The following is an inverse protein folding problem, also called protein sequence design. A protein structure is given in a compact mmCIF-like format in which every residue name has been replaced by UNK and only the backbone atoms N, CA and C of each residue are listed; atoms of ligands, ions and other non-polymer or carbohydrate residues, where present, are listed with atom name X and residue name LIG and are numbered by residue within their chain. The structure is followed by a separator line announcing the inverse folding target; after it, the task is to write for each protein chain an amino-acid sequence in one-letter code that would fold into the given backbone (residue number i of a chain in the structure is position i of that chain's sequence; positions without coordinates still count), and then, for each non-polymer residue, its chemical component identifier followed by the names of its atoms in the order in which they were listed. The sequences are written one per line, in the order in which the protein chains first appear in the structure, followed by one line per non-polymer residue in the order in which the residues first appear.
data_IF_159065400082
#
_entry.id   IF_159065400082
#
_cell.length_a   1.000
_cell.length_b   1.000
_cell.length_c   1.000
_cell.angle_alpha   90.00
_cell.angle_beta   90.00
_cell.angle_gamma   90.00
#
_symmetry.space_group_name_H-M   'P 1'
#
loop_
_entity.id
_entity.type
_entity.pdbx_description
1 polymer ?
#
# COMPACT_ATOMS: atom_id res chain seq x y z
N UNK A 1 13.53 -59.39 3.50
CA UNK A 1 12.46 -58.15 3.78
C UNK A 1 13.56 -57.19 2.61
N UNK A 2 12.17 -56.39 1.68
CA UNK A 2 12.75 -55.99 0.61
C UNK A 2 13.42 -54.36 1.19
N UNK A 3 14.38 -53.96 0.47
CA UNK A 3 14.65 -52.41 0.53
C UNK A 3 13.82 -51.75 0.50
N UNK A 4 13.14 -50.65 0.99
CA UNK A 4 12.07 -49.27 1.49
C UNK A 4 13.09 -48.63 -0.01
N UNK A 5 12.07 -48.74 -0.83
CA UNK A 5 12.34 -47.60 -2.01
C UNK A 5 11.56 -46.38 -1.84
N UNK A 6 12.04 -44.99 -1.67
CA UNK A 6 11.02 -43.93 -1.31
C UNK A 6 10.74 -43.85 -2.57
N UNK A 7 9.35 -43.53 -2.79
CA UNK A 7 8.75 -42.89 -4.24
C UNK A 7 8.67 -41.66 -4.41
N UNK A 8 8.81 -41.55 -5.67
CA UNK A 8 9.04 -40.26 -6.26
C UNK A 8 7.99 -39.49 -5.96
N UNK A 9 8.27 -37.67 -5.59
CA UNK A 9 7.41 -37.36 -5.53
C UNK A 9 6.30 -36.72 -6.82
N UNK A 10 4.95 -37.38 -6.46
CA UNK A 10 3.98 -37.08 -7.55
C UNK A 10 4.01 -35.87 -7.91
N UNK A 11 3.89 -35.38 -8.79
CA UNK A 11 3.52 -33.89 -9.42
C UNK A 11 2.45 -33.71 -8.47
N UNK A 12 2.47 -32.80 -7.08
CA UNK A 12 0.95 -32.57 -6.91
C UNK A 12 0.24 -31.31 -7.56
N UNK A 13 -0.96 -31.62 -7.73
CA UNK A 13 -1.56 -30.29 -7.87
C UNK A 13 -0.99 -29.04 -7.74
N UNK A 14 -0.70 -28.35 -8.85
CA UNK A 14 0.27 -27.27 -8.71
C UNK A 14 -0.45 -26.16 -7.38
N UNK A 15 0.29 -25.95 -6.89
CA UNK A 15 -0.52 -25.30 -5.25
C UNK A 15 -0.76 -23.94 -6.13
N UNK A 16 -1.45 -22.63 -5.85
CA UNK A 16 -1.76 -21.42 -6.32
C UNK A 16 -0.61 -20.62 -6.52
N UNK A 17 -0.35 -20.60 -7.61
CA UNK A 17 1.28 -19.90 -7.89
C UNK A 17 1.06 -18.58 -6.33
N UNK A 18 2.65 -18.57 -6.06
CA UNK A 18 2.89 -17.27 -4.98
C UNK A 18 1.67 -16.16 -6.27
N UNK A 19 0.81 -15.36 -5.45
CA UNK A 19 0.60 -14.40 -5.76
C UNK A 19 1.86 -12.66 -6.09
N UNK A 20 2.44 -13.01 -7.16
CA UNK A 20 3.48 -12.01 -7.59
C UNK A 20 2.37 -10.78 -7.77
N UNK A 21 2.01 -9.84 -7.19
CA UNK A 21 1.23 -8.98 -7.18
C UNK A 21 2.31 -7.89 -8.53
N UNK A 22 1.94 -8.34 -9.95
CA UNK A 22 2.40 -7.66 -10.62
C UNK A 22 1.99 -5.91 -10.69
N UNK A 23 2.71 -5.12 -10.28
CA UNK A 23 2.25 -3.79 -10.45
C UNK A 23 1.15 -3.20 -11.36
N UNK A 24 -0.11 -3.06 -11.24
CA UNK A 24 -1.10 -2.47 -12.26
C UNK A 24 -0.78 -1.21 -13.09
N UNK A 25 0.44 -0.75 -12.73
CA UNK A 25 0.88 0.70 -13.43
C UNK A 25 2.44 0.84 -13.37
N UNK A 26 3.10 1.49 -14.14
CA UNK A 26 4.40 1.79 -14.04
C UNK A 26 4.58 2.71 -13.28
N UNK A 27 6.02 2.52 -12.52
CA UNK A 27 6.36 3.42 -10.90
C UNK A 27 6.54 4.54 -11.40
N UNK A 28 5.64 5.44 -10.24
CA UNK A 28 6.03 6.84 -10.33
C UNK A 28 7.61 6.88 -9.30
N UNK A 29 8.20 8.06 -10.25
CA UNK A 29 9.57 8.84 -9.70
C UNK A 29 9.20 9.98 -8.66
N UNK A 30 9.66 9.45 -7.12
CA UNK A 30 8.86 10.20 -5.98
C UNK A 30 9.70 11.62 -6.35
N UNK A 31 11.32 11.63 -6.98
CA UNK A 31 11.67 12.91 -6.95
C UNK A 31 11.24 14.05 -7.88
N UNK A 32 10.77 13.37 -9.67
CA UNK A 32 10.27 13.72 -10.43
C UNK A 32 9.09 14.60 -10.65
N UNK A 33 7.76 13.51 -9.55
CA UNK A 33 6.57 14.26 -9.57
C UNK A 33 6.43 15.39 -8.42
N UNK A 34 7.90 15.33 -7.30
CA UNK A 34 7.61 16.24 -6.01
C UNK A 34 7.91 17.46 -7.46
N UNK A 35 9.03 17.48 -7.67
CA UNK A 35 9.81 18.73 -8.32
C UNK A 35 8.71 19.42 -9.08
N UNK A 36 8.30 18.30 -9.62
CA UNK A 36 6.80 18.80 -10.92
C UNK A 36 5.75 19.43 -10.18
N UNK A 37 5.34 19.05 -8.78
CA UNK A 37 4.14 19.51 -8.11
C UNK A 37 4.94 20.65 -7.73
N UNK A 38 5.81 20.95 -7.20
CA UNK A 38 6.23 21.80 -6.40
C UNK A 38 6.59 23.48 -7.32
N UNK A 39 6.98 22.70 -8.99
CA UNK A 39 6.71 23.91 -9.74
C UNK A 39 5.54 24.19 -10.70
N UNK A 40 4.54 23.46 -10.03
CA UNK A 40 3.30 23.93 -10.00
C UNK A 40 2.60 24.15 -9.36
N UNK A 41 2.98 24.86 -8.46
CA UNK A 41 2.29 24.84 -6.87
C UNK A 41 1.15 24.31 -6.35
N UNK A 42 0.79 23.00 -6.41
CA UNK A 42 0.10 22.22 -6.71
C UNK A 42 0.57 21.14 -5.67
N UNK A 43 -0.85 20.28 -4.81
CA UNK A 43 0.04 19.70 -4.07
C UNK A 43 -0.49 17.97 -5.02
N UNK A 44 0.41 16.90 -4.23
CA UNK A 44 0.37 15.65 -5.47
C UNK A 44 -1.08 15.01 -5.18
N UNK A 45 -1.74 14.29 -5.86
CA UNK A 45 -2.71 13.52 -5.73
C UNK A 45 -2.57 11.99 -6.79
N UNK A 46 -2.32 10.83 -6.47
CA UNK A 46 -2.28 9.80 -7.06
C UNK A 46 -3.54 9.08 -7.83
N UNK A 47 -2.60 9.07 -9.06
CA UNK A 47 -3.79 8.66 -10.16
C UNK A 47 -4.34 7.93 -9.85
N UNK A 48 -3.31 6.49 -9.20
CA UNK A 48 -3.50 4.73 -8.98
C UNK A 48 -4.47 4.66 -7.71
N UNK A 49 -4.15 5.54 -6.19
CA UNK A 49 -4.51 5.60 -4.97
C UNK A 49 -5.40 6.65 -4.95
N UNK A 50 -6.36 6.91 -5.57
CA UNK A 50 -7.21 8.09 -5.30
C UNK A 50 -8.19 8.23 -3.99
N UNK A 51 -8.33 9.62 -3.36
CA UNK A 51 -8.67 9.91 -2.05
C UNK A 51 -10.62 9.19 -2.38
N UNK A 52 -10.91 8.54 -2.16
CA UNK A 52 -12.38 7.68 -2.32
C UNK A 52 -12.33 6.28 -1.84
N UNK A 53 -14.13 6.04 -1.55
CA UNK A 53 -14.30 4.53 -0.71
C UNK A 53 -13.39 3.35 -1.66
N UNK A 54 -13.30 3.41 -2.95
CA UNK A 54 -12.60 2.69 -4.09
C UNK A 54 -10.94 2.09 -3.54
N UNK A 55 -10.35 3.12 -2.68
CA UNK A 55 -9.21 2.94 -2.15
C UNK A 55 -9.17 2.16 -0.92
N UNK A 56 -10.44 2.43 -0.55
CA UNK A 56 -10.32 1.75 1.21
C UNK A 56 -10.72 0.44 0.85
N UNK A 57 -11.72 0.01 0.45
CA UNK A 57 -12.56 -1.56 0.07
C UNK A 57 -12.55 -1.87 -1.81
N UNK A 58 -12.39 -2.94 -1.33
CA UNK A 58 -12.47 -3.70 -3.15
C UNK A 58 -13.84 -3.98 -3.25
N UNK A 59 -14.74 -4.38 -2.37
CA UNK A 59 -16.13 -5.09 -2.73
C UNK A 59 -17.06 -4.48 -2.11
N UNK A 60 -17.20 -3.74 -1.22
CA UNK A 60 -18.22 -3.27 0.10
C UNK A 60 -17.54 -1.69 0.14
N UNK A 61 -18.83 -0.98 0.27
CA UNK A 61 -19.02 0.71 0.80
C UNK A 61 -18.40 0.75 2.12
N UNK A 62 -17.52 2.01 2.67
CA UNK A 62 -17.41 1.89 4.22
C UNK A 62 -19.01 1.86 5.09
N UNK A 63 -18.56 1.02 6.36
CA UNK A 63 -20.32 1.67 7.24
C UNK A 63 -20.00 2.98 7.97
N UNK A 64 -19.02 4.01 7.40
CA UNK A 64 -19.54 5.38 7.98
C UNK A 64 -18.65 5.96 6.54
N UNK A 65 -19.31 7.01 6.89
CA UNK A 65 -18.89 8.49 6.00
C UNK A 65 -17.37 8.89 6.50
N UNK A 66 -15.94 8.77 5.21
CA UNK A 66 -14.98 8.90 5.64
C UNK A 66 -14.71 10.34 4.83
N UNK A 67 -13.83 11.06 5.61
CA UNK A 67 -13.46 12.18 5.00
C UNK A 67 -11.97 12.44 4.68
N UNK A 68 -11.29 12.37 3.74
CA UNK A 68 -9.71 12.33 3.18
C UNK A 68 -9.22 13.99 3.47
N UNK A 69 -8.07 14.16 4.36
CA UNK A 69 -7.82 15.24 5.13
C UNK A 69 -6.20 15.36 4.83
N UNK A 70 -5.62 16.67 4.65
CA UNK A 70 -4.10 16.36 4.50
C UNK A 70 -3.74 16.37 6.32
N UNK A 71 -2.47 15.97 6.91
CA UNK A 71 -2.25 16.29 7.62
C UNK A 71 -2.00 17.75 8.34
N UNK A 72 -1.83 18.92 7.67
CA UNK A 72 -2.15 20.03 7.92
C UNK A 72 -3.81 20.51 8.04
N UNK A 73 -4.70 19.81 7.41
CA UNK A 73 -6.32 20.08 7.59
C UNK A 73 -6.34 19.63 9.08
N UNK A 74 -5.76 18.36 9.40
CA UNK A 74 -6.10 18.16 10.68
C UNK A 74 -5.47 18.83 11.76
N UNK A 75 -4.28 19.39 11.80
CA UNK A 75 -3.46 19.93 12.65
C UNK A 75 -2.32 21.02 12.29
N UNK A 76 -2.09 22.22 13.30
CA UNK A 76 -1.75 23.25 12.39
C UNK A 76 -0.28 23.40 11.91
N UNK A 77 0.77 22.54 12.56
CA UNK A 77 2.25 22.03 12.50
C UNK A 77 2.34 20.54 12.06
N UNK A 78 2.01 20.22 11.32
CA UNK A 78 2.40 18.93 10.76
C UNK A 78 3.75 18.17 11.05
N UNK A 79 3.94 17.55 11.86
CA UNK A 79 5.09 16.79 11.41
C UNK A 79 5.56 15.23 10.90
N UNK A 80 6.61 14.89 10.33
CA UNK A 80 6.37 13.46 10.25
C UNK A 80 6.97 12.49 11.36
N UNK A 81 8.25 12.81 12.16
CA UNK A 81 8.83 12.76 13.48
C UNK A 81 8.97 13.70 14.31
N UNK A 82 8.43 12.98 15.50
CA UNK A 82 8.82 14.18 16.69
C UNK A 82 9.54 13.12 17.59
N UNK A 83 10.67 13.83 18.07
CA UNK A 83 11.23 13.23 19.40
C UNK A 83 11.99 11.93 19.09
N UNK A 84 12.10 11.73 17.63
CA UNK A 84 12.21 10.66 17.21
C UNK A 84 11.48 9.25 17.01
N UNK A 85 11.75 8.11 16.72
CA UNK A 85 10.63 7.07 16.60
C UNK A 85 10.51 6.14 17.77
N UNK A 86 9.27 5.53 18.07
CA UNK A 86 9.03 4.81 19.44
C UNK A 86 7.96 3.78 18.90
N UNK A 87 7.91 2.73 19.26
CA UNK A 87 6.98 1.73 19.28
C UNK A 87 5.17 2.08 19.67
N UNK A 88 5.37 3.41 20.58
CA UNK A 88 4.57 3.85 21.28
C UNK A 88 3.31 4.89 20.01
N UNK A 89 4.25 5.49 19.02
CA UNK A 89 3.65 6.34 18.04
C UNK A 89 2.26 5.95 17.16
N UNK A 90 2.59 4.51 17.73
CA UNK A 90 1.31 3.69 16.48
C UNK A 90 0.04 3.68 17.29
N UNK A 91 -0.78 3.75 17.31
CA UNK A 91 -2.39 3.20 17.70
C UNK A 91 -3.42 2.90 16.89
N UNK A 92 -3.99 1.96 16.37
CA UNK A 92 -5.12 1.47 16.00
C UNK A 92 -6.55 1.34 16.83
#
# INVERSE_FOLDING_TARGET
VDPFVRPEPRPGPVGPSPIRPAPSHEPLDFYAERDKCLAEKRLFEDPHFPAQDSSLFFSRRPPKRIDWLRPGEIVREPQLITEGHSRFDVIQ
#
